data_IF_748329730297
#
_entry.id   IF_748329730297
#
_cell.length_a   1.000
_cell.length_b   1.000
_cell.length_c   1.000
_cell.angle_alpha   90.00
_cell.angle_beta   90.00
_cell.angle_gamma   90.00
#
_symmetry.space_group_name_H-M   'P 1'
#
loop_
_entity.id
_entity.type
_entity.pdbx_description
1 polymer ?
#
# COMPACT_ATOMS: atom_id res chain seq x y z
N UNK A 1 50.74 21.55 18.06
CA UNK A 1 51.48 21.65 17.57
C UNK A 1 51.34 20.82 16.08
N UNK A 2 51.20 22.14 15.21
CA UNK A 2 51.20 21.42 13.79
C UNK A 2 49.50 21.44 13.17
N UNK A 3 49.82 22.01 12.07
CA UNK A 3 48.62 22.36 11.19
C UNK A 3 49.24 21.61 9.64
N UNK A 4 48.69 21.03 9.14
CA UNK A 4 48.83 20.72 7.41
C UNK A 4 47.53 20.91 7.00
N UNK A 5 47.29 21.96 6.49
CA UNK A 5 46.75 22.03 5.08
C UNK A 5 46.68 21.89 3.99
N UNK A 6 45.81 21.19 3.28
CA UNK A 6 46.08 20.37 2.22
C UNK A 6 44.96 21.26 0.76
N UNK A 7 44.70 21.96 0.16
CA UNK A 7 44.06 22.18 -0.35
C UNK A 7 44.46 21.02 -1.82
N UNK A 8 43.47 21.30 -2.47
CA UNK A 8 43.42 20.76 -3.92
C UNK A 8 42.01 21.38 -4.74
N UNK A 9 43.01 22.35 -5.65
CA UNK A 9 41.91 23.00 -6.55
C UNK A 9 41.26 21.39 -8.11
N UNK A 10 40.51 21.80 -8.09
CA UNK A 10 40.10 22.28 -9.79
C UNK A 10 39.91 20.82 -10.45
N UNK A 11 39.10 20.97 -11.30
CA UNK A 11 38.86 20.66 -12.78
C UNK A 11 37.20 21.13 -12.79
N UNK A 12 36.30 21.94 -13.09
CA UNK A 12 35.66 22.45 -14.32
C UNK A 12 35.74 21.61 -15.67
N UNK A 13 34.77 20.51 -15.83
CA UNK A 13 34.29 20.56 -17.31
C UNK A 13 33.07 19.93 -17.83
N UNK A 14 32.30 21.70 -17.64
CA UNK A 14 31.31 22.04 -18.74
C UNK A 14 31.59 20.84 -20.61
N UNK A 15 30.34 19.87 -20.53
CA UNK A 15 30.37 19.33 -21.72
C UNK A 15 28.62 19.82 -22.30
N UNK A 16 28.59 20.69 -22.82
CA UNK A 16 27.17 21.22 -23.89
C UNK A 16 27.49 20.06 -25.15
N UNK A 17 26.27 19.50 -25.11
CA UNK A 17 25.83 18.74 -26.74
C UNK A 17 24.49 19.38 -26.50
N UNK A 18 24.01 20.32 -27.12
CA UNK A 18 23.47 20.65 -28.52
C UNK A 18 22.38 19.47 -28.89
N UNK A 19 21.32 20.12 -29.24
CA UNK A 19 20.12 20.02 -30.18
C UNK A 19 19.72 19.32 -31.21
N UNK A 20 18.79 17.95 -31.45
CA UNK A 20 18.18 17.90 -32.37
C UNK A 20 16.51 17.58 -32.24
N UNK A 21 16.18 18.57 -33.12
CA UNK A 21 14.81 18.67 -33.44
C UNK A 21 14.43 18.00 -34.83
N UNK A 22 13.80 16.98 -34.83
CA UNK A 22 13.00 16.68 -36.04
C UNK A 22 11.36 16.40 -35.88
N UNK A 23 11.00 17.58 -36.29
CA UNK A 23 9.56 17.33 -37.10
C UNK A 23 9.21 16.38 -37.76
N UNK A 24 8.20 15.54 -38.01
CA UNK A 24 7.58 15.25 -38.91
C UNK A 24 6.34 15.01 -38.70
N UNK A 25 5.50 16.07 -39.50
CA UNK A 25 3.79 16.09 -39.68
C UNK A 25 3.69 15.10 -40.72
N UNK A 26 2.57 14.44 -40.67
CA UNK A 26 1.52 14.04 -42.15
C UNK A 26 0.36 13.72 -41.53
N UNK A 27 -0.03 14.62 -42.15
CA UNK A 27 -1.66 14.35 -42.00
C UNK A 27 -2.57 13.38 -43.48
N UNK A 28 -3.48 12.68 -43.10
CA UNK A 28 -4.89 12.55 -43.79
C UNK A 28 -5.63 11.22 -43.48
N UNK A 29 -6.60 11.65 -42.92
CA UNK A 29 -7.93 11.69 -43.34
C UNK A 29 -8.59 10.71 -44.57
N UNK A 30 -9.66 9.56 -44.15
CA UNK A 30 -10.45 9.57 -45.08
C UNK A 30 -11.79 9.46 -43.95
N UNK A 31 -12.62 9.47 -44.17
CA UNK A 31 -14.07 9.49 -43.99
C UNK A 31 -14.31 8.02 -44.62
N UNK A 32 -15.45 7.07 -43.74
CA UNK A 32 -16.96 6.93 -44.60
C UNK A 32 -17.42 5.84 -43.64
N UNK A 33 -18.96 6.14 -43.05
CA UNK A 33 -20.12 5.42 -42.86
C UNK A 33 -20.18 4.44 -43.18
N UNK A 34 -20.69 3.39 -42.34
CA UNK A 34 -22.18 2.82 -42.53
C UNK A 34 -23.11 2.09 -41.55
N UNK A 35 -24.41 3.19 -41.42
CA UNK A 35 -25.32 2.38 -40.44
C UNK A 35 -26.19 1.61 -41.25
N UNK A 36 -26.16 0.49 -40.07
CA UNK A 36 -27.24 -0.90 -40.35
C UNK A 36 -27.94 -1.01 -39.03
N UNK A 37 -29.27 -0.24 -38.85
CA UNK A 37 -30.04 -0.17 -38.05
C UNK A 37 -30.89 -1.89 -38.69
N UNK A 38 -31.00 -2.39 -36.99
CA UNK A 38 -32.14 -3.66 -37.48
C UNK A 38 -32.73 -3.81 -36.08
N UNK A 39 -34.05 -3.32 -36.10
CA UNK A 39 -34.95 -3.81 -34.88
C UNK A 39 -35.32 -4.90 -35.06
N UNK A 40 -36.07 -6.00 -34.28
CA UNK A 40 -36.95 -6.70 -34.23
C UNK A 40 -36.66 -7.34 -32.47
N UNK A 41 -38.02 -6.59 -32.22
CA UNK A 41 -38.92 -7.33 -31.24
C UNK A 41 -38.98 -8.95 -30.49
N UNK A 42 -39.14 -8.06 -29.24
CA UNK A 42 -40.29 -9.06 -27.79
C UNK A 42 -40.09 -10.29 -28.27
N UNK A 43 -39.62 -11.13 -26.93
CA UNK A 43 -40.18 -12.00 -26.12
C UNK A 43 -39.78 -11.60 -24.52
N UNK A 44 -40.92 -11.42 -23.70
CA UNK A 44 -40.49 -11.99 -22.07
C UNK A 44 -41.20 -13.11 -21.52
N UNK A 45 -40.77 -14.13 -21.35
CA UNK A 45 -41.59 -14.56 -19.81
C UNK A 45 -40.75 -14.56 -18.32
N UNK A 46 -41.82 -13.90 -17.96
CA UNK A 46 -42.12 -13.90 -16.25
C UNK A 46 -41.97 -15.42 -15.97
N UNK A 47 -41.39 -15.42 -14.81
CA UNK A 47 -41.37 -16.70 -13.99
C UNK A 47 -40.63 -16.27 -12.78
N UNK A 48 -41.60 -15.88 -11.60
CA UNK A 48 -41.30 -15.85 -10.37
C UNK A 48 -40.42 -16.69 -9.44
N UNK A 49 -39.24 -16.68 -9.15
CA UNK A 49 -38.32 -17.34 -7.95
C UNK A 49 -38.30 -16.58 -7.50
N UNK A 50 -38.91 -16.19 -6.37
CA UNK A 50 -38.20 -15.91 -5.08
C UNK A 50 -37.28 -16.31 -4.05
N UNK A 51 -35.97 -16.16 -4.72
CA UNK A 51 -34.61 -17.28 -3.74
C UNK A 51 -34.54 -16.08 -2.45
N UNK A 52 -35.38 -16.61 -1.39
CA UNK A 52 -35.25 -16.21 -0.56
C UNK A 52 -33.67 -16.29 0.02
N UNK A 53 -32.61 -15.91 -0.15
CA UNK A 53 -31.45 -15.58 0.45
C UNK A 53 -31.68 -14.87 1.70
N UNK A 54 -31.11 -16.02 2.65
CA UNK A 54 -31.32 -15.85 3.89
C UNK A 54 -29.85 -14.98 4.29
N UNK A 55 -30.07 -13.85 4.24
CA UNK A 55 -28.38 -13.54 4.88
C UNK A 55 -28.21 -14.09 5.93
N UNK A 56 -26.73 -15.09 5.55
CA UNK A 56 -25.66 -15.67 6.58
C UNK A 56 -25.66 -14.69 7.36
N UNK A 57 -25.64 -14.91 8.76
CA UNK A 57 -25.42 -14.12 9.91
C UNK A 57 -24.14 -14.17 9.68
N UNK A 58 -22.84 -13.24 10.28
CA UNK A 58 -21.76 -13.48 10.64
C UNK A 58 -20.75 -13.03 9.42
N UNK A 59 -21.15 -12.57 8.39
CA UNK A 59 -19.66 -12.35 7.36
C UNK A 59 -19.66 -10.96 8.19
N UNK A 60 -18.34 -11.01 8.81
CA UNK A 60 -17.47 -9.63 9.14
C UNK A 60 -16.87 -9.18 7.87
N UNK A 61 -17.74 -7.96 7.94
CA UNK A 61 -17.29 -6.92 6.44
C UNK A 61 -16.23 -6.69 6.65
N UNK A 62 -15.15 -6.70 5.84
CA UNK A 62 -14.07 -6.29 5.75
C UNK A 62 -13.72 -4.97 4.84
N UNK A 63 -14.04 -3.88 5.80
CA UNK A 63 -13.96 -2.68 5.49
C UNK A 63 -12.33 -1.92 5.52
N UNK A 64 -12.17 -1.13 4.54
CA UNK A 64 -10.70 0.25 4.91
C UNK A 64 -11.58 0.85 6.06
N UNK A 65 -10.80 1.02 7.21
CA UNK A 65 -10.13 2.40 8.06
C UNK A 65 -9.49 3.24 8.16
N UNK A 66 -10.07 4.57 8.45
CA UNK A 66 -8.50 5.26 8.37
C UNK A 66 -8.89 5.78 9.86
N UNK A 67 -7.70 5.57 10.37
CA UNK A 67 -7.35 5.95 11.62
C UNK A 67 -6.22 6.83 12.06
N UNK A 68 -6.25 7.42 13.22
CA UNK A 68 -5.45 8.76 13.22
C UNK A 68 -4.59 8.38 14.65
N UNK A 69 -3.16 9.11 14.62
CA UNK A 69 -2.73 9.64 15.96
C UNK A 69 -2.17 10.47 16.26
N UNK A 70 -2.06 11.42 17.06
CA UNK A 70 -1.64 12.35 17.73
C UNK A 70 -0.65 13.22 16.60
N UNK A 71 -0.20 14.12 15.89
CA UNK A 71 0.38 14.77 15.12
C UNK A 71 1.32 15.49 16.20
N UNK A 72 1.41 15.46 17.52
CA UNK A 72 2.37 16.44 18.11
C UNK A 72 3.56 14.95 18.90
N UNK A 73 2.94 13.67 18.80
CA UNK A 73 3.90 12.98 19.27
C UNK A 73 5.22 12.73 18.26
N UNK A 74 6.29 12.16 18.90
CA UNK A 74 7.30 11.70 17.53
C UNK A 74 6.78 10.64 17.09
N UNK A 75 7.38 10.21 15.75
CA UNK A 75 7.07 8.79 15.25
C UNK A 75 7.41 7.78 15.89
N UNK A 76 8.33 7.26 16.37
CA UNK A 76 8.30 5.89 17.67
C UNK A 76 7.14 6.26 18.45
N UNK A 77 6.68 7.29 19.39
CA UNK A 77 5.61 7.53 20.22
C UNK A 77 4.00 7.42 19.22
N UNK A 78 4.31 7.83 17.91
CA UNK A 78 3.02 7.44 17.76
C UNK A 78 3.09 5.96 17.08
N UNK A 79 3.96 5.29 16.46
CA UNK A 79 4.39 3.96 16.27
C UNK A 79 4.02 2.69 17.39
N UNK A 80 4.24 3.56 18.76
CA UNK A 80 3.76 2.70 20.09
C UNK A 80 2.45 2.61 20.23
N UNK A 81 2.09 4.35 19.84
CA UNK A 81 0.47 4.16 20.18
C UNK A 81 -0.20 3.28 19.30
N UNK A 82 -0.32 3.43 17.96
CA UNK A 82 -0.72 2.55 16.63
C UNK A 82 -0.01 0.82 17.30
N UNK A 83 1.36 0.32 17.47
CA UNK A 83 0.91 -1.21 17.95
C UNK A 83 0.10 -1.29 19.30
N UNK A 84 0.23 -0.56 20.11
CA UNK A 84 -0.29 -0.48 21.94
C UNK A 84 -1.87 -0.93 21.30
N UNK A 85 -2.41 -0.65 20.01
CA UNK A 85 -3.77 -0.17 19.44
C UNK A 85 -4.11 -2.24 19.39
N UNK A 86 -3.38 -2.57 18.85
CA UNK A 86 -3.50 -4.06 18.37
C UNK A 86 -3.31 -4.97 19.65
N UNK A 87 -3.06 -4.24 20.73
CA UNK A 87 -2.45 -5.23 21.98
C UNK A 87 -3.35 -6.68 21.88
N UNK A 88 -3.33 -8.27 22.01
CA UNK A 88 -3.49 -9.20 21.77
C UNK A 88 -4.14 -9.98 20.61
N UNK A 89 -3.66 -9.20 19.44
CA UNK A 89 -4.04 -9.52 17.98
C UNK A 89 -2.53 -9.27 17.22
N UNK A 90 -3.10 -10.39 16.22
CA UNK A 90 -2.01 -10.48 14.92
C UNK A 90 -1.97 -9.24 14.14
N UNK A 91 -1.01 -8.48 13.68
CA UNK A 91 -1.29 -7.82 13.02
C UNK A 91 0.04 -8.20 12.09
N UNK A 92 -0.59 -7.76 10.64
CA UNK A 92 0.58 -7.74 9.21
C UNK A 92 0.70 -5.88 9.05
N UNK A 93 1.74 -5.64 9.24
CA UNK A 93 2.09 -4.34 9.34
C UNK A 93 2.48 -4.18 7.87
N UNK A 94 2.10 -3.26 6.82
CA UNK A 94 2.25 -3.12 5.49
C UNK A 94 3.03 -1.39 5.63
N UNK A 95 4.26 -1.16 5.28
CA UNK A 95 4.35 0.29 5.05
C UNK A 95 4.93 0.84 3.71
N UNK A 96 4.08 1.46 2.97
CA UNK A 96 3.58 1.28 1.70
C UNK A 96 3.29 3.34 1.10
N UNK A 97 3.56 3.65 -0.01
CA UNK A 97 2.76 4.55 -0.09
C UNK A 97 2.34 5.24 -1.77
N UNK A 98 1.18 5.54 -2.02
CA UNK A 98 0.33 6.14 -3.20
C UNK A 98 1.37 6.07 -4.58
N UNK A 99 2.45 6.61 -4.55
CA UNK A 99 3.27 6.68 -5.64
C UNK A 99 4.51 5.27 -5.68
N UNK A 100 3.99 4.01 -4.75
CA UNK A 100 4.98 3.39 -4.98
C UNK A 100 4.54 1.79 -5.82
N UNK A 101 4.72 2.04 -7.11
CA UNK A 101 4.55 0.84 -7.93
C UNK A 101 4.46 -0.56 -7.35
N UNK A 102 6.00 -1.21 -6.77
CA UNK A 102 6.17 -2.56 -6.21
C UNK A 102 4.62 -2.69 -5.26
N UNK A 103 4.91 -1.45 -3.86
CA UNK A 103 3.99 -1.26 -3.05
C UNK A 103 2.36 -1.63 -3.63
N UNK A 104 1.96 -1.34 -4.62
CA UNK A 104 0.75 -1.43 -5.15
C UNK A 104 0.39 -2.63 -6.03
N UNK A 105 1.63 -3.54 -6.54
CA UNK A 105 1.89 -4.87 -7.05
C UNK A 105 1.28 -5.71 -6.04
N UNK A 106 2.08 -5.37 -4.89
CA UNK A 106 2.59 -6.37 -3.58
C UNK A 106 1.07 -6.76 -3.16
N UNK A 107 0.26 -5.10 -3.34
CA UNK A 107 -1.04 -4.88 -2.78
C UNK A 107 -2.06 -6.40 -3.35
N UNK A 108 -2.20 -5.82 -4.69
CA UNK A 108 -3.21 -7.14 -5.46
C UNK A 108 -2.58 -8.54 -4.89
N UNK A 109 -1.22 -8.89 -4.30
CA UNK A 109 -1.32 -10.49 -4.47
C UNK A 109 -1.69 -10.58 -2.98
N UNK A 110 -1.37 -9.67 -1.86
CA UNK A 110 -1.61 -9.65 -0.27
C UNK A 110 -3.14 -9.87 -0.27
N UNK A 111 -4.24 -9.39 -1.41
CA UNK A 111 -5.37 -8.97 -1.36
C UNK A 111 -6.08 -10.31 -1.77
N UNK A 112 -5.26 -11.51 -1.72
CA UNK A 112 -5.81 -13.11 -2.53
C UNK A 112 -5.60 -13.81 -1.26
N UNK A 113 -5.11 -13.04 0.03
CA UNK A 113 -4.87 -13.82 1.23
C UNK A 113 -5.62 -13.05 2.55
N UNK A 114 -5.50 -11.80 2.47
CA UNK A 114 -6.11 -11.22 3.45
C UNK A 114 -7.78 -11.31 3.71
N UNK A 115 -8.56 -12.06 2.92
CA UNK A 115 -10.06 -11.96 3.45
C UNK A 115 -9.91 -13.83 5.09
N UNK A 116 -8.92 -14.49 4.26
CA UNK A 116 -8.71 -15.75 4.91
C UNK A 116 -8.13 -15.38 6.47
N UNK A 117 -6.98 -14.25 6.53
CA UNK A 117 -6.67 -14.16 7.94
C UNK A 117 -7.12 -13.15 8.43
N UNK A 118 -8.03 -12.41 7.79
CA UNK A 118 -9.22 -11.51 8.65
C UNK A 118 -9.90 -11.98 9.60
N UNK A 119 -10.58 -13.49 9.13
CA UNK A 119 -11.46 -13.89 9.33
C UNK A 119 -10.98 -15.10 10.18
N UNK A 120 -9.82 -15.35 10.55
CA UNK A 120 -9.28 -15.78 11.54
C UNK A 120 -8.67 -14.91 12.96
N UNK A 121 -8.83 -13.16 12.36
CA UNK A 121 -8.85 -12.53 13.42
C UNK A 121 -7.58 -11.72 13.23
N UNK A 122 -6.89 -12.09 11.79
CA UNK A 122 -5.56 -11.18 11.68
C UNK A 122 -5.90 -9.70 11.40
N UNK A 123 -5.53 -8.89 11.42
CA UNK A 123 -5.09 -7.24 11.59
C UNK A 123 -4.47 -7.19 10.52
N UNK A 124 -5.07 -6.19 9.55
CA UNK A 124 -3.95 -5.76 8.22
C UNK A 124 -4.21 -4.20 8.55
N UNK A 125 -2.71 -4.07 8.96
CA UNK A 125 -2.42 -2.24 9.44
C UNK A 125 -1.43 -1.80 8.07
N UNK A 126 -1.93 -0.96 7.61
CA UNK A 126 -1.18 -0.03 6.33
C UNK A 126 -0.48 1.66 6.91
N UNK A 127 0.87 0.97 6.58
CA UNK A 127 1.12 2.64 7.52
C UNK A 127 1.69 3.71 6.35
N UNK A 128 1.64 4.93 5.88
CA UNK A 128 1.86 5.85 4.92
C UNK A 128 2.33 6.93 5.58
N UNK A 129 3.30 8.14 5.27
CA UNK A 129 3.42 8.95 5.48
C UNK A 129 2.26 10.45 4.28
N UNK A 130 2.83 11.54 4.62
CA UNK A 130 2.23 12.48 3.96
C UNK A 130 3.33 12.32 2.57
N UNK A 131 4.09 12.01 2.16
CA UNK A 131 4.64 11.86 0.98
C UNK A 131 3.66 11.17 -0.09
N UNK A 132 2.88 10.33 0.95
CA UNK A 132 1.68 9.79 -0.15
C UNK A 132 0.76 11.28 -0.66
N UNK A 133 0.25 11.81 -1.45
CA UNK A 133 -0.38 13.11 -1.38
C UNK A 133 -1.80 12.67 -1.52
N UNK A 134 -2.51 13.82 -0.41
CA UNK A 134 -4.21 13.39 0.19
C UNK A 134 -4.77 12.92 -0.57
N UNK A 135 -4.70 13.62 -1.71
CA UNK A 135 -5.74 13.70 -3.23
C UNK A 135 -5.82 11.63 -3.38
N UNK A 136 -4.34 11.54 -3.89
CA UNK A 136 -4.06 9.51 -4.03
C UNK A 136 -4.38 8.80 -3.58
N UNK A 137 -3.97 9.37 -1.65
CA UNK A 137 -4.72 8.58 -0.70
C UNK A 137 -5.98 8.36 -0.82
N UNK A 138 -6.89 9.51 -0.78
CA UNK A 138 -8.47 9.07 -0.04
C UNK A 138 -8.75 8.77 -1.82
N UNK A 139 -7.86 8.49 -2.98
CA UNK A 139 -8.64 7.41 -4.04
C UNK A 139 -8.52 6.19 -3.80
N UNK A 140 -7.73 5.78 -3.46
CA UNK A 140 -6.92 4.30 -3.02
C UNK A 140 -6.94 4.04 -1.85
N UNK A 141 -7.14 4.46 -0.86
CA UNK A 141 -7.57 3.87 0.50
C UNK A 141 -8.79 3.05 0.76
N UNK A 142 -9.51 3.76 -0.21
CA UNK A 142 -10.97 2.92 0.30
C UNK A 142 -11.14 1.30 -0.26
N UNK A 143 -9.79 1.32 -1.26
CA UNK A 143 -10.26 0.00 -2.10
C UNK A 143 -9.39 -0.90 -1.24
N UNK A 144 -8.20 -0.61 -0.21
CA UNK A 144 -7.77 -1.45 0.31
C UNK A 144 -8.19 -1.63 1.84
N UNK A 145 -8.84 -2.99 2.32
CA UNK A 145 -9.15 -3.43 3.11
C UNK A 145 -8.58 -3.57 4.44
N UNK A 146 -8.90 -2.79 5.68
CA UNK A 146 -7.62 -3.08 6.77
C UNK A 146 -8.13 -1.34 7.65
N UNK A 147 -6.60 -1.23 8.41
CA UNK A 147 -6.74 -0.11 9.01
C UNK A 147 -5.56 0.78 8.72
N UNK A 148 -5.81 1.75 8.02
CA UNK A 148 -5.15 3.03 7.77
C UNK A 148 -4.34 3.95 8.32
N UNK A 149 -3.33 4.41 8.36
CA UNK A 149 -2.19 5.74 9.13
C UNK A 149 -1.78 6.37 8.55
N UNK A 150 -2.39 7.51 7.89
CA UNK A 150 -1.52 8.47 6.87
C UNK A 150 -0.68 9.66 8.07
N UNK A 151 0.91 9.23 8.64
CA UNK A 151 1.27 10.16 9.18
C UNK A 151 1.93 11.07 8.98
N UNK A 152 2.61 12.20 9.82
CA UNK A 152 3.11 13.31 9.20
C UNK A 152 4.24 13.11 8.73
N UNK A 153 5.26 13.68 7.85
CA UNK A 153 6.10 13.71 6.89
C UNK A 153 6.85 13.08 8.57
N UNK A 154 7.53 14.12 9.15
CA UNK A 154 8.37 14.14 10.73
C UNK A 154 7.96 12.59 11.12
N UNK A 155 7.01 12.39 11.34
CA UNK A 155 6.84 10.79 12.33
C UNK A 155 6.98 9.76 11.29
N UNK A 156 7.22 9.96 9.81
CA UNK A 156 7.10 8.60 8.92
C UNK A 156 8.54 8.52 8.68
N UNK A 157 9.16 9.74 8.85
CA UNK A 157 10.95 10.07 8.39
C UNK A 157 11.60 9.44 9.50
N UNK A 158 11.24 9.33 10.73
CA UNK A 158 11.63 8.90 12.15
C UNK A 158 11.40 7.11 12.08
N UNK A 159 10.31 7.24 12.25
CA UNK A 159 9.96 5.53 11.72
C UNK A 159 11.13 4.44 10.75
N UNK A 160 11.06 5.44 9.83
CA UNK A 160 11.36 4.54 8.76
C UNK A 160 13.23 4.73 9.33
N UNK A 161 13.82 5.82 9.78
CA UNK A 161 15.24 5.78 10.88
C UNK A 161 15.32 5.04 11.18
N UNK A 162 14.33 5.03 12.28
CA UNK A 162 14.52 4.20 13.65
C UNK A 162 14.58 3.12 13.23
N UNK A 163 13.55 2.09 12.75
CA UNK A 163 13.50 0.99 11.95
C UNK A 163 14.36 0.48 11.31
N UNK A 164 15.20 1.20 10.36
CA UNK A 164 16.33 0.93 9.64
C UNK A 164 15.52 0.54 7.82
N UNK A 165 13.92 1.06 7.45
CA UNK A 165 13.93 0.82 6.36
C UNK A 165 14.30 1.95 5.21
N UNK A 166 15.24 0.52 4.51
CA UNK A 166 15.61 1.30 3.29
C UNK A 166 14.81 1.14 2.58
N UNK A 167 13.21 1.44 2.25
CA UNK A 167 12.62 1.16 1.18
C UNK A 167 11.74 0.47 1.71
N UNK A 168 10.64 0.72 0.74
CA UNK A 168 8.99 0.52 0.65
C UNK A 168 8.48 -0.30 -0.97
N UNK A 169 7.92 -1.49 -1.29
CA UNK A 169 7.12 -1.82 0.37
C UNK A 169 8.05 -2.55 1.64
N UNK A 170 7.96 -2.38 2.84
CA UNK A 170 8.47 -3.24 3.46
C UNK A 170 7.08 -3.93 4.72
N UNK A 171 7.25 -5.09 5.58
CA UNK A 171 6.51 -5.85 6.15
C UNK A 171 7.31 -6.01 7.24
N UNK A 172 6.00 -6.70 8.21
CA UNK A 172 6.05 -7.18 9.71
C UNK A 172 5.22 -7.87 10.14
N UNK A 173 4.96 -8.54 10.54
CA UNK A 173 4.09 -9.93 11.20
C UNK A 173 4.20 -9.74 12.83
N UNK A 174 3.44 -9.36 13.27
CA UNK A 174 3.62 -9.34 15.13
C UNK A 174 2.89 -9.77 16.04
N UNK A 175 3.28 -10.63 16.66
CA UNK A 175 2.14 -11.99 17.61
C UNK A 175 1.10 -10.60 18.52
N UNK A 176 0.11 -11.79 19.30
CA UNK A 176 -0.43 -11.06 19.89
C UNK A 176 -0.05 -11.09 21.23
N UNK A 177 1.48 -11.09 22.22
CA UNK A 177 2.58 -10.95 22.61
C UNK A 177 3.13 -9.61 22.61
N UNK A 178 3.01 -9.24 21.08
CA UNK A 178 3.97 -8.11 20.61
C UNK A 178 5.22 -9.06 19.88
N UNK A 179 5.44 -9.83 20.11
CA UNK A 179 6.70 -10.36 19.92
C UNK A 179 6.38 -10.45 18.16
N UNK A 180 7.94 -10.46 17.44
CA UNK A 180 8.15 -10.01 15.69
C UNK A 180 7.99 -11.42 15.31
N UNK A 181 6.88 -11.93 14.48
CA UNK A 181 7.00 -13.10 13.69
C UNK A 181 7.74 -13.16 12.73
N UNK A 182 7.41 -12.18 12.21
CA UNK A 182 8.45 -11.75 10.85
C UNK A 182 8.76 -10.71 10.15
N UNK A 183 9.61 -10.12 9.93
CA UNK A 183 9.69 -8.83 9.74
C UNK A 183 11.13 -8.94 8.09
N UNK A 184 10.86 -8.23 7.35
CA UNK A 184 11.86 -7.51 6.41
C UNK A 184 11.80 -6.22 6.42
N UNK A 185 11.82 -5.20 7.29
CA UNK A 185 11.78 -3.78 7.08
C UNK A 185 13.15 -3.48 7.22
N UNK A 186 14.26 -4.01 7.42
CA UNK A 186 15.47 -3.86 7.47
C UNK A 186 15.94 -3.88 5.38
N UNK A 187 15.16 -4.81 5.09
CA UNK A 187 15.25 -5.50 3.19
C UNK A 187 14.63 -4.71 2.27
N UNK A 188 13.26 -4.40 3.40
CA UNK A 188 12.31 -3.74 2.25
C UNK A 188 11.55 -4.85 0.92
N UNK A 189 11.18 -4.92 0.05
CA UNK A 189 10.17 -5.82 -0.66
C UNK A 189 9.24 -6.82 -0.10
N UNK A 190 8.47 -7.02 -1.14
CA UNK A 190 7.00 -7.95 -1.02
C UNK A 190 7.92 -9.02 -0.37
N UNK A 191 7.67 -9.68 0.71
CA UNK A 191 7.80 -11.14 1.23
C UNK A 191 7.14 -12.75 0.37
N UNK A 192 6.57 -12.43 -0.15
CA UNK A 192 5.42 -13.74 -0.68
C UNK A 192 4.22 -13.68 0.18
N UNK A 193 2.88 -14.21 -0.05
CA UNK A 193 2.02 -14.75 0.69
C UNK A 193 2.11 -15.75 1.42
N UNK A 194 3.00 -16.90 0.92
CA UNK A 194 3.48 -17.53 1.80
C UNK A 194 3.98 -17.58 2.75
N UNK A 195 4.98 -16.35 3.20
CA UNK A 195 5.78 -15.93 4.18
C UNK A 195 5.08 -15.14 5.20
N UNK A 196 3.87 -14.58 4.55
CA UNK A 196 3.12 -13.64 5.35
C UNK A 196 2.06 -14.93 5.80
N UNK A 197 1.54 -15.62 5.33
CA UNK A 197 0.54 -16.57 6.09
C UNK A 197 0.99 -17.42 6.91
N UNK A 198 2.20 -18.15 6.51
CA UNK A 198 3.02 -18.88 7.71
C UNK A 198 2.99 -18.10 8.84
N UNK A 199 4.03 -16.90 9.21
CA UNK A 199 4.05 -16.49 10.08
C UNK A 199 2.98 -15.48 11.44
N UNK A 200 1.76 -15.28 10.51
CA UNK A 200 0.16 -15.23 10.41
C UNK A 200 0.03 -16.25 11.23
N UNK A 201 -0.13 -17.21 10.63
CA UNK A 201 -0.82 -18.28 11.51
C UNK A 201 -0.17 -18.88 12.65
N UNK A 202 1.52 -18.96 12.34
CA UNK A 202 2.36 -19.51 13.65
C UNK A 202 1.82 -18.54 14.72
N UNK A 203 1.45 -17.29 14.34
CA UNK A 203 1.43 -16.25 15.52
C UNK A 203 0.20 -16.03 15.86
N UNK A 204 -1.21 -17.10 15.45
CA UNK A 204 -2.21 -16.95 16.49
C UNK A 204 -1.95 -18.03 17.32
N UNK A 205 -1.46 -19.08 16.84
CA UNK A 205 -1.64 -20.39 17.33
C UNK A 205 -0.55 -20.10 19.02
N UNK A 206 0.16 -18.72 19.03
CA UNK A 206 0.83 -18.11 20.63
C UNK A 206 -0.01 -17.93 21.25
#
# INVERSE_FOLDING_TARGET
MKRIFLLMTGVLMMASISCGKTTNANAMANEETSEVQTEVSADVPTADAADDVVPSEGAVEHVAVLKTVDNALSGMEAFDQIMKSYAGKVVVLDFWATWCPPCRAAMLEVDKIKPALMDKGVCFVYITGETSPQKDFDKMMPNIHGDHYRLTNAQWGEICKTLNIPGIPAYAVVGKDGSMAFSNLTQGGYPGNETIVNAAETALMK
#
